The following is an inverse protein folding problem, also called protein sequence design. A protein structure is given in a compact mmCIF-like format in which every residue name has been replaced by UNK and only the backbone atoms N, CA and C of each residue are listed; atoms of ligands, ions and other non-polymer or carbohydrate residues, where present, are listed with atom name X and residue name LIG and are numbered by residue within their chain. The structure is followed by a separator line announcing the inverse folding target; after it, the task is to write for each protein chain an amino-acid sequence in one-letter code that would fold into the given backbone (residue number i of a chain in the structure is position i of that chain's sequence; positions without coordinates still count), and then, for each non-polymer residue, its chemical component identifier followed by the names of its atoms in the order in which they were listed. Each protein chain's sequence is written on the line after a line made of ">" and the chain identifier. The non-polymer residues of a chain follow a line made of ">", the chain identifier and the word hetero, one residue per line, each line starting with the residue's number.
data_IF_582155341958
#
_entry.id   IF_582155341958
#
_cell.length_a   1.000
_cell.length_b   1.000
_cell.length_c   1.000
_cell.angle_alpha   90.00
_cell.angle_beta   90.00
_cell.angle_gamma   90.00
#
_symmetry.space_group_name_H-M   'P 1'
#
loop_
_entity.id
_entity.type
_entity.pdbx_description
1 polymer ?
#
# COMPACT_ATOMS: atom_id res chain seq x y z
N UNK A 1 3.00 25.69 5.40
CA UNK A 1 1.88 24.65 6.36
C UNK A 1 2.15 23.72 5.45
N UNK A 2 2.70 22.53 5.72
CA UNK A 2 2.67 21.55 5.10
C UNK A 2 1.18 20.41 4.95
N UNK A 3 1.51 20.56 3.54
CA UNK A 3 0.07 19.65 2.73
C UNK A 3 0.74 18.07 3.40
N UNK A 4 -1.25 17.45 3.17
CA UNK A 4 -1.15 15.82 3.07
C UNK A 4 -2.02 15.52 2.33
N UNK A 5 -1.76 13.96 1.87
CA UNK A 5 -2.54 13.66 1.01
C UNK A 5 -2.82 11.83 1.22
N UNK A 6 -3.74 11.14 1.85
CA UNK A 6 -4.01 10.31 2.33
C UNK A 6 -4.13 9.42 1.53
N UNK A 7 -3.46 7.97 1.31
CA UNK A 7 -3.13 7.14 0.04
C UNK A 7 -3.30 5.83 0.67
N UNK A 8 -4.71 5.42 -0.23
CA UNK A 8 -5.13 4.05 0.21
C UNK A 8 -4.32 2.68 -0.65
N UNK A 9 -4.28 2.29 0.51
CA UNK A 9 -3.33 1.20 -0.14
C UNK A 9 -3.16 -0.32 0.34
N UNK A 10 -3.08 -1.19 -0.55
CA UNK A 10 -3.16 -2.73 -0.27
C UNK A 10 -1.46 -3.56 -0.58
N UNK A 11 -1.42 -4.62 0.09
CA UNK A 11 -0.59 -5.40 -0.27
C UNK A 11 -0.51 -6.54 -0.90
N UNK A 12 -1.85 -7.03 -1.84
CA UNK A 12 -1.88 -7.45 -2.61
C UNK A 12 -2.39 -6.86 -3.92
N UNK A 13 -2.07 -5.38 -3.96
CA UNK A 13 -2.25 -4.58 -5.08
C UNK A 13 -0.42 -4.17 -5.25
N UNK A 14 -0.24 -5.04 -6.83
CA UNK A 14 1.09 -4.63 -7.78
C UNK A 14 1.07 -3.12 -8.13
N UNK A 15 0.06 -2.61 -8.48
CA UNK A 15 -0.05 -1.14 -8.47
C UNK A 15 0.39 -0.49 -7.62
N UNK A 16 -0.16 -0.37 -6.34
CA UNK A 16 -0.06 0.14 -5.07
C UNK A 16 1.51 -0.12 -4.40
N UNK A 17 1.93 -1.49 -4.91
CA UNK A 17 3.68 -1.29 -5.26
C UNK A 17 4.30 -0.45 -5.54
N UNK A 18 4.08 -0.44 -6.85
CA UNK A 18 4.52 0.34 -7.97
C UNK A 18 4.73 1.82 -7.68
N UNK A 19 3.67 2.37 -6.96
CA UNK A 19 3.24 3.87 -6.76
C UNK A 19 4.37 4.08 -5.85
N UNK A 20 4.31 3.09 -4.39
CA UNK A 20 5.40 3.40 -3.51
C UNK A 20 6.57 4.32 -3.87
N UNK A 21 7.22 3.76 -4.33
CA UNK A 21 9.08 4.77 -4.76
C UNK A 21 8.44 6.00 -4.82
N UNK A 22 7.60 6.51 -5.92
CA UNK A 22 7.06 7.33 -6.52
C UNK A 22 6.57 8.31 -5.43
N UNK A 23 5.62 7.82 -4.26
CA UNK A 23 5.26 8.71 -3.09
C UNK A 23 6.06 9.01 -2.46
N UNK A 24 7.44 7.94 -2.12
CA UNK A 24 8.62 8.76 -1.07
C UNK A 24 9.12 9.47 -1.75
N UNK A 25 9.61 9.59 -3.07
CA UNK A 25 10.14 10.57 -4.01
C UNK A 25 9.37 11.89 -3.87
N UNK A 26 8.36 12.12 -3.41
CA UNK A 26 7.36 12.99 -3.69
C UNK A 26 7.62 13.64 -1.95
N UNK A 27 7.15 12.76 -1.45
CA UNK A 27 7.58 13.24 0.29
C UNK A 27 9.06 13.86 0.80
N UNK A 28 9.71 13.55 0.05
CA UNK A 28 11.40 13.68 -0.11
C UNK A 28 11.82 14.92 -0.76
N UNK A 29 11.10 15.23 -1.47
CA UNK A 29 10.72 16.28 -2.49
C UNK A 29 10.07 17.53 -2.17
N UNK A 30 9.42 16.99 -1.25
CA UNK A 30 8.36 18.49 -1.01
C UNK A 30 7.90 18.68 0.64
N UNK A 31 7.19 19.62 0.61
CA UNK A 31 6.68 19.85 2.38
C UNK A 31 5.22 19.20 1.84
N UNK A 32 5.40 17.87 2.51
CA UNK A 32 4.25 16.84 1.85
C UNK A 32 4.46 15.56 3.20
N UNK A 33 3.22 15.77 3.70
CA UNK A 33 3.03 14.45 4.60
C UNK A 33 2.30 13.11 4.04
N UNK A 34 2.42 12.20 3.54
CA UNK A 34 1.60 11.15 2.78
C UNK A 34 1.36 10.13 4.13
N UNK A 35 -0.39 10.10 4.46
CA UNK A 35 -0.65 9.41 5.16
C UNK A 35 -1.30 8.12 4.86
N UNK A 36 -0.34 6.95 4.61
CA UNK A 36 -1.00 6.02 4.21
C UNK A 36 -2.15 4.98 5.10
N UNK A 37 -3.34 4.82 4.36
CA UNK A 37 -4.58 4.75 4.55
C UNK A 37 -4.32 2.87 4.30
N UNK A 38 -4.21 1.80 4.86
CA UNK A 38 -4.27 0.68 4.41
C UNK A 38 -5.82 0.21 4.35
N UNK A 39 -5.83 -0.74 3.18
CA UNK A 39 -6.90 -1.29 2.89
C UNK A 39 -6.91 -2.96 2.64
N UNK A 40 -7.81 -3.36 2.43
CA UNK A 40 -7.89 -5.19 2.41
C UNK A 40 -8.40 -4.85 0.91
N UNK A 41 -7.73 -6.12 0.02
CA UNK A 41 -7.86 -6.52 -1.54
C UNK A 41 -9.07 -6.21 -1.71
N UNK A 42 -9.51 -5.94 -3.05
CA UNK A 42 -10.99 -5.99 -3.30
C UNK A 42 -11.29 -7.13 -3.27
N UNK A 43 -10.57 -8.41 -3.93
CA UNK A 43 -10.97 -9.83 -3.74
C UNK A 43 -11.50 -10.37 -2.74
N UNK A 44 -11.04 -9.41 -1.55
CA UNK A 44 -11.24 -9.96 0.12
C UNK A 44 -12.91 -9.16 0.33
N UNK A 45 -12.73 -7.85 0.07
CA UNK A 45 -14.05 -6.96 0.41
C UNK A 45 -14.64 -7.29 -0.11
N UNK A 46 -15.19 -7.99 -1.65
CA UNK A 46 -16.29 -7.56 -2.33
C UNK A 46 -16.58 -9.09 -2.99
N UNK A 47 -17.52 -9.44 -2.51
CA UNK A 47 -17.47 -11.27 -2.60
C UNK A 47 -17.96 -11.13 -3.47
N UNK A 48 -17.29 -12.75 -4.93
CA UNK A 48 -17.15 -13.01 -5.77
C UNK A 48 -17.38 -11.65 -7.08
N UNK A 49 -15.91 -10.94 -7.09
CA UNK A 49 -15.59 -10.04 -7.35
C UNK A 49 -14.99 -10.57 -8.01
N UNK A 50 -14.07 -12.05 -8.11
CA UNK A 50 -13.18 -12.44 -9.05
C UNK A 50 -13.76 -13.10 -10.33
N UNK A 51 -15.46 -13.39 -9.79
CA UNK A 51 -15.97 -13.93 -11.10
C UNK A 51 -16.27 -13.38 -11.65
N UNK A 52 -16.60 -11.47 -11.48
CA UNK A 52 -17.41 -11.15 -11.73
C UNK A 52 -16.64 -10.06 -13.26
N UNK A 53 -15.56 -10.30 -12.98
CA UNK A 53 -14.11 -9.44 -13.52
C UNK A 53 -14.18 -10.08 -14.88
N UNK A 54 -13.86 -8.99 -16.03
CA UNK A 54 -14.15 -9.55 -17.29
C UNK A 54 -12.63 -10.36 -17.49
N UNK A 55 -12.52 -11.84 -18.07
CA UNK A 55 -11.38 -12.55 -18.85
C UNK A 55 -10.46 -12.03 -18.99
N UNK A 56 -10.66 -10.68 -19.88
CA UNK A 56 -9.33 -10.19 -20.57
C UNK A 56 -8.41 -9.54 -19.67
N UNK A 57 -9.45 -9.03 -18.59
CA UNK A 57 -8.52 -8.08 -17.72
C UNK A 57 -7.43 -8.73 -16.67
N UNK A 58 -7.03 -9.83 -15.97
CA UNK A 58 -6.34 -10.33 -15.37
C UNK A 58 -5.20 -10.78 -16.55
N UNK A 59 -4.79 -11.19 -17.31
CA UNK A 59 -3.88 -11.39 -18.27
C UNK A 59 -3.48 -10.11 -19.44
N UNK A 60 -4.35 -9.15 -18.91
CA UNK A 60 -3.79 -7.26 -19.26
C UNK A 60 -3.21 -7.13 -18.14
N UNK A 61 -3.56 -7.02 -16.99
CA UNK A 61 -3.29 -6.42 -15.62
C UNK A 61 -1.48 -7.30 -15.97
N UNK A 62 -1.54 -8.56 -15.42
CA UNK A 62 0.03 -9.29 -15.36
C UNK A 62 0.65 -8.35 -16.27
N UNK A 63 0.54 -8.49 -17.93
CA UNK A 63 1.53 -7.77 -19.04
C UNK A 63 1.67 -6.06 -18.26
N UNK A 64 0.61 -5.67 -18.01
CA UNK A 64 0.77 -4.18 -17.43
C UNK A 64 2.01 -3.86 -16.71
N UNK A 65 1.45 -4.48 -15.72
CA UNK A 65 2.24 -4.50 -13.89
C UNK A 65 3.82 -4.90 -14.41
N UNK A 66 4.00 -6.02 -15.37
CA UNK A 66 5.67 -6.07 -15.79
C UNK A 66 6.42 -4.84 -16.19
N UNK A 67 5.15 -4.16 -17.66
CA UNK A 67 5.75 -3.24 -18.62
C UNK A 67 6.06 -1.98 -17.63
N UNK A 68 5.20 -1.86 -16.99
CA UNK A 68 4.99 -0.65 -15.77
C UNK A 68 6.52 -0.52 -14.66
N UNK A 69 6.75 -1.87 -14.20
CA UNK A 69 8.04 -2.21 -13.19
C UNK A 69 9.32 -2.15 -14.48
N UNK A 70 9.25 -2.41 -15.91
CA UNK A 70 10.41 -2.31 -16.62
C UNK A 70 10.35 -0.74 -16.92
N UNK A 71 9.98 0.01 -16.87
CA UNK A 71 9.75 1.62 -17.34
C UNK A 71 10.41 2.44 -15.99
N UNK A 72 9.75 1.94 -15.15
CA UNK A 72 10.55 2.56 -13.43
C UNK A 72 11.55 1.67 -12.98
N UNK A 73 12.59 0.81 -13.78
CA UNK A 73 13.06 0.02 -12.76
C UNK A 73 13.10 -0.76 -12.04
N UNK A 74 11.68 -0.86 -11.44
CA UNK A 74 11.42 -1.23 -10.30
C UNK A 74 11.71 -3.43 -10.26
N UNK A 75 12.08 -3.76 -9.44
CA UNK A 75 12.33 -5.13 -9.31
C UNK A 75 10.09 -5.99 -9.16
N UNK A 76 9.99 -6.43 -9.40
CA UNK A 76 8.86 -7.04 -9.40
C UNK A 76 8.32 -9.02 -10.07
N UNK A 77 8.08 -9.04 -9.06
CA UNK A 77 7.75 -10.70 -9.59
C UNK A 77 6.66 -10.72 -8.29
N UNK A 78 5.75 -11.92 -9.50
CA UNK A 78 4.50 -12.08 -8.56
C UNK A 78 4.66 -13.24 -7.54
N UNK A 79 3.81 -12.33 -6.25
CA UNK A 79 4.17 -12.98 -4.96
C UNK A 79 4.06 -14.81 -4.37
N UNK A 80 5.05 -14.92 -3.45
CA UNK A 80 5.08 -16.57 -3.40
C UNK A 80 4.95 -16.69 -1.96
N UNK A 81 4.17 -17.12 -1.24
CA UNK A 81 2.61 -17.21 -1.48
C UNK A 81 2.11 -16.00 -1.67
N UNK A 82 1.22 -15.57 -2.89
CA UNK A 82 0.02 -14.84 -2.67
C UNK A 82 -0.58 -14.07 -1.04
N UNK A 83 -0.24 -13.03 -1.03
CA UNK A 83 -0.83 -12.42 0.57
C UNK A 83 -2.61 -13.13 0.32
N UNK A 84 -3.57 -13.34 -1.00
CA UNK A 84 -4.58 -14.10 -0.62
C UNK A 84 -4.71 -15.51 -1.06
N UNK A 85 -5.59 -15.95 -0.16
CA UNK A 85 -5.59 -17.35 -0.45
C UNK A 85 -6.77 -17.31 -1.69
N UNK A 86 -6.78 -18.36 -3.03
CA UNK A 86 -7.54 -18.01 -4.04
C UNK A 86 -7.39 -19.20 -4.48
N UNK A 87 -8.81 -20.24 -4.85
CA UNK A 87 -8.76 -21.25 -6.27
C UNK A 87 -8.98 -19.91 -7.46
N UNK A 88 -8.06 -20.50 -8.31
CA UNK A 88 -7.75 -19.90 -9.34
C UNK A 88 -8.87 -20.26 -10.44
N UNK A 89 -9.12 -21.22 -10.89
CA UNK A 89 -10.13 -22.28 -11.43
C UNK A 89 -11.60 -21.70 -11.13
N UNK A 90 -11.82 -21.91 -9.97
CA UNK A 90 -13.37 -21.36 -9.55
C UNK A 90 -13.06 -20.08 -9.29
N UNK A 91 -12.30 -18.98 -9.25
CA UNK A 91 -12.19 -18.09 -8.83
C UNK A 91 -13.06 -17.38 -7.05
N UNK A 92 -12.45 -18.52 -6.48
CA UNK A 92 -12.96 -18.58 -4.87
C UNK A 92 -12.46 -18.16 -4.36
N UNK A 93 -12.66 -16.95 -3.53
CA UNK A 93 -11.45 -16.27 -2.69
C UNK A 93 -12.41 -16.63 -1.27
N UNK A 94 -12.27 -17.95 -0.26
CA UNK A 94 -11.96 -18.17 0.94
C UNK A 94 -12.22 -17.04 1.90
N UNK A 95 -12.99 -17.31 3.19
CA UNK A 95 -13.08 -16.18 4.43
C UNK A 95 -12.11 -16.60 4.81
N UNK A 96 -11.45 -17.57 5.34
CA UNK A 96 -10.46 -17.74 6.00
C UNK A 96 -9.54 -17.17 5.03
N UNK A 97 -8.26 -15.93 5.27
CA UNK A 97 -7.49 -15.74 4.40
C UNK A 97 -6.17 -16.01 5.93
N UNK A 98 -5.01 -16.40 5.43
CA UNK A 98 -3.76 -17.18 6.90
C UNK A 98 -3.47 -15.48 6.46
N UNK A 99 -2.84 -14.49 5.60
CA UNK A 99 -2.22 -13.74 5.27
C UNK A 99 -2.09 -12.39 5.42
N UNK A 100 -3.60 -12.23 5.01
CA UNK A 100 -3.56 -10.59 4.51
C UNK A 100 -4.04 -9.69 6.00
N UNK A 101 -4.85 -10.57 6.49
CA UNK A 101 -5.60 -9.78 7.48
C UNK A 101 -4.18 -9.37 8.34
N UNK A 102 -3.18 -10.53 9.24
CA UNK A 102 -2.12 -10.10 9.65
C UNK A 102 -1.45 -8.66 8.92
N UNK A 103 -1.37 -8.97 7.74
CA UNK A 103 -0.49 -7.56 6.80
C UNK A 103 -0.97 -6.62 6.70
N UNK A 104 -2.68 -6.39 6.82
CA UNK A 104 -2.98 -5.21 6.96
C UNK A 104 -3.34 -4.51 8.54
N UNK A 105 -3.32 -5.51 9.37
CA UNK A 105 -3.29 -4.61 10.84
C UNK A 105 -1.82 -4.27 10.83
N UNK A 106 -1.09 -4.86 10.65
CA UNK A 106 0.74 -4.27 11.08
C UNK A 106 1.02 -3.44 10.24
N UNK A 107 0.40 -3.12 8.65
CA UNK A 107 0.48 -1.82 7.94
C UNK A 107 -0.25 -0.92 8.69
N UNK A 108 -1.72 -1.05 9.43
CA UNK A 108 -2.41 0.22 9.75
C UNK A 108 -1.79 0.04 11.11
N UNK A 109 -1.38 -0.69 12.12
CA UNK A 109 -0.29 -0.19 13.32
C UNK A 109 0.79 0.66 12.60
N UNK A 110 1.55 0.28 12.15
CA UNK A 110 2.82 1.14 11.46
C UNK A 110 2.28 2.24 11.38
N UNK A 111 1.37 2.47 10.30
CA UNK A 111 0.67 3.90 9.82
C UNK A 111 0.06 4.86 11.23
N UNK A 112 -0.60 4.69 12.24
CA UNK A 112 -1.02 4.72 13.08
C UNK A 112 0.53 4.96 14.24
N UNK A 113 1.53 4.53 14.02
CA UNK A 113 2.62 4.89 14.54
C UNK A 113 3.69 6.01 13.65
N UNK A 114 3.08 6.55 12.77
CA UNK A 114 3.52 7.33 11.62
C UNK A 114 4.58 6.68 10.74
N UNK A 115 4.70 5.65 11.00
CA UNK A 115 5.80 5.21 9.48
C UNK A 115 5.18 4.00 8.41
N UNK A 116 4.02 4.59 8.46
CA UNK A 116 2.77 3.68 7.35
C UNK A 116 4.03 3.89 6.04
N UNK A 117 4.24 4.53 5.56
CA UNK A 117 5.05 4.84 3.91
C UNK A 117 6.03 4.19 4.17
N UNK A 118 7.13 4.27 5.23
CA UNK A 118 8.39 3.36 5.20
C UNK A 118 8.16 1.73 5.30
N UNK A 119 6.85 1.66 6.03
CA UNK A 119 6.47 -0.12 6.40
C UNK A 119 6.05 -0.40 5.28
N UNK A 120 5.16 0.23 4.27
CA UNK A 120 4.84 -0.26 3.30
C UNK A 120 5.62 -0.09 1.91
N UNK A 121 6.76 0.41 2.05
CA UNK A 121 7.51 0.30 1.22
C UNK A 121 9.12 -1.08 1.34
N UNK A 122 9.27 -1.49 2.89
CA UNK A 122 9.59 -2.66 3.09
C UNK A 122 8.99 -3.47 2.65
N UNK A 123 7.76 -3.71 3.36
CA UNK A 123 6.82 -5.19 3.16
C UNK A 123 6.50 -5.53 1.65
N UNK A 124 6.00 -4.16 1.46
CA UNK A 124 5.62 -4.14 -0.07
C UNK A 124 6.78 -4.87 -1.11
N UNK A 125 8.22 -4.57 -0.87
CA UNK A 125 9.30 -4.62 -1.77
C UNK A 125 9.46 -6.39 -1.09
N UNK A 126 9.38 -6.76 -0.31
CA UNK A 126 10.12 -7.93 0.32
C UNK A 126 8.47 -9.01 -0.22
N UNK A 127 7.70 -8.61 -0.37
CA UNK A 127 6.28 -9.39 -1.10
C UNK A 127 6.58 -9.27 -2.71
N UNK A 128 6.68 -8.15 -3.48
CA UNK A 128 6.52 -8.11 -5.07
C UNK A 128 7.75 -7.82 -5.92
N UNK A 129 9.67 -8.03 -4.94
CA UNK A 129 10.04 -7.89 -5.33
C UNK A 129 10.62 -8.86 -6.21
N UNK A 130 10.69 -10.06 -5.65
CA UNK A 130 10.92 -11.54 -6.09
C UNK A 130 12.51 -12.00 -5.55
N UNK A 131 12.59 -10.81 -4.52
CA UNK A 131 14.75 -11.06 -3.74
C UNK A 131 13.79 -12.07 -2.59
N UNK A 132 12.89 -12.27 -2.28
CA UNK A 132 12.52 -13.47 -1.06
C UNK A 132 11.39 -14.52 -1.50
N UNK A 133 11.51 -15.37 -1.26
CA UNK A 133 10.60 -16.64 -0.86
C UNK A 133 9.86 -16.59 0.25
N UNK A 134 8.52 -17.08 0.55
CA UNK A 134 8.05 -17.62 1.97
C UNK A 134 8.32 -16.26 2.62
N UNK A 135 7.78 -15.23 1.95
CA UNK A 135 8.22 -14.05 2.88
C UNK A 135 7.25 -14.02 4.55
N UNK A 136 6.57 -14.71 4.31
CA UNK A 136 5.04 -15.00 5.46
C UNK A 136 6.74 -15.80 6.66
N UNK A 137 7.45 -16.46 6.20
CA UNK A 137 7.97 -17.33 7.43
C UNK A 137 9.38 -16.51 8.04
N UNK A 138 9.88 -17.12 9.37
CA UNK A 138 10.88 -16.42 9.41
C UNK A 138 11.06 -15.15 10.53
N UNK A 139 12.02 -14.62 10.01
CA UNK A 139 11.93 -13.60 10.65
C UNK A 139 11.82 -12.22 9.31
N UNK A 140 11.29 -12.33 8.20
CA UNK A 140 11.80 -11.51 7.28
C UNK A 140 10.20 -10.48 7.38
N UNK A 141 9.41 -10.19 8.24
CA UNK A 141 8.54 -8.84 8.53
C UNK A 141 8.92 -8.89 9.70
N UNK A 142 9.64 -9.36 10.46
CA UNK A 142 10.44 -8.46 12.02
C UNK A 142 11.66 -8.01 11.80
N UNK A 143 12.38 -8.09 10.58
CA UNK A 143 13.46 -7.03 9.88
C UNK A 143 12.81 -6.31 9.01
N UNK A 144 11.53 -6.40 8.48
CA UNK A 144 11.39 -5.54 7.77
C UNK A 144 10.63 -4.13 8.49
N UNK A 145 10.05 -4.49 10.04
CA UNK A 145 9.93 -3.47 11.15
C UNK A 145 10.99 -2.92 11.53
N UNK A 146 12.13 -3.54 12.21
CA UNK A 146 12.99 -2.79 12.49
C UNK A 146 13.97 -1.95 11.09
N UNK A 147 14.12 -2.37 10.26
CA UNK A 147 14.43 -1.49 9.34
C UNK A 147 14.08 0.02 9.67
N UNK A 148 12.29 0.10 9.79
CA UNK A 148 11.76 1.27 9.28
C UNK A 148 11.51 2.02 11.06
N UNK A 149 12.76 1.20 12.40
CA UNK A 149 12.32 2.08 13.87
C UNK A 149 11.10 1.14 14.06
N UNK A 150 10.59 0.31 14.06
CA UNK A 150 9.48 -0.34 14.64
C UNK A 150 9.87 -1.72 15.70
N UNK A 151 9.61 -1.83 16.62
CA UNK A 151 9.40 -2.71 17.29
C UNK A 151 8.70 -4.36 16.52
N UNK A 152 9.51 -5.17 16.44
CA UNK A 152 8.61 -6.51 15.69
C UNK A 152 7.80 -7.06 16.51
N UNK A 153 8.16 -7.19 17.70
CA UNK A 153 7.58 -7.53 18.87
C UNK A 153 6.02 -7.04 19.25
N UNK A 154 6.65 -5.83 19.46
CA UNK A 154 5.14 -4.24 19.89
C UNK A 154 4.62 -4.59 18.68
N UNK A 155 4.71 -4.63 17.93
CA UNK A 155 3.98 -4.55 16.27
C UNK A 155 2.99 -5.39 16.13
N UNK A 156 3.70 -7.08 16.31
CA UNK A 156 3.54 -8.30 16.11
C UNK A 156 2.24 -8.40 17.14
N UNK A 157 2.12 -7.79 18.36
CA UNK A 157 1.40 -8.08 19.83
C UNK A 157 0.17 -7.18 19.37
N UNK A 158 0.69 -5.91 18.96
CA UNK A 158 -0.37 -4.72 18.66
C UNK A 158 -1.86 -5.58 18.05
N UNK A 159 -0.99 -6.08 16.23
CA UNK A 159 -1.85 -6.84 15.08
C UNK A 159 -2.37 -7.91 15.40
N UNK A 160 -2.09 -8.61 16.55
CA UNK A 160 -3.01 -9.45 17.56
C UNK A 160 -4.00 -10.03 18.20
N UNK A 161 -3.59 -8.97 19.60
CA UNK A 161 -4.16 -8.21 20.65
C UNK A 161 -5.44 -7.37 19.96
N UNK A 162 -4.66 -6.46 19.54
CA UNK A 162 -5.62 -5.30 18.94
C UNK A 162 -6.40 -5.57 17.75
N UNK A 163 -6.92 -7.03 17.37
CA UNK A 163 -7.18 -7.29 15.96
C UNK A 163 -8.65 -6.66 15.54
N UNK A 164 -9.76 -6.56 16.52
CA UNK A 164 -11.14 -5.93 15.83
C UNK A 164 -10.65 -3.98 16.29
N UNK A 165 -10.02 -3.56 16.81
CA UNK A 165 -9.84 -2.59 16.73
C UNK A 165 -9.29 -1.98 15.29
N UNK A 166 -8.12 -2.80 14.91
CA UNK A 166 -7.71 -2.45 13.59
C UNK A 166 -8.26 -3.02 12.88
N UNK A 167 -9.31 -3.85 12.69
CA UNK A 167 -9.95 -4.03 11.71
C UNK A 167 -11.05 -3.31 11.40
N UNK A 168 -11.98 -2.75 12.42
CA UNK A 168 -12.72 -1.41 12.81
C UNK A 168 -11.86 -0.36 11.61
N UNK A 169 -10.85 0.38 12.22
CA UNK A 169 -10.34 0.97 11.34
C UNK A 169 -9.77 1.05 10.24
N UNK A 170 -9.57 -0.14 9.78
CA UNK A 170 -9.16 -0.89 8.43
C UNK A 170 -10.72 -0.59 8.07
N UNK A 171 -12.00 -0.75 8.18
CA UNK A 171 -13.25 -1.00 7.48
C UNK A 171 -13.50 0.64 7.16
N UNK A 172 -13.17 1.39 8.22
CA UNK A 172 -13.06 2.86 8.45
C UNK A 172 -12.34 3.56 6.71
N UNK A 173 -11.68 2.86 6.81
CA UNK A 173 -10.41 3.59 5.39
C UNK A 173 -11.12 3.00 4.81
N UNK A 174 -11.73 1.43 3.75
CA UNK A 174 -12.27 1.51 2.98
C UNK A 174 -13.78 2.23 2.74
N UNK A 175 -14.27 2.70 3.72
CA UNK A 175 -15.55 3.25 3.75
C UNK A 175 -15.34 5.16 3.42
N UNK A 176 -13.89 5.45 3.81
CA UNK A 176 -13.39 7.20 4.05
C UNK A 176 -13.16 6.98 1.87
N UNK A 177 -12.09 5.59 1.35
CA UNK A 177 -12.01 5.27 0.07
C UNK A 177 -13.26 5.77 -0.85
N UNK A 178 -14.39 4.98 -0.61
CA UNK A 178 -15.53 4.79 -1.27
C UNK A 178 -15.95 6.27 -0.69
N UNK A 179 -16.40 6.68 0.40
CA UNK A 179 -16.88 8.22 0.49
C UNK A 179 -16.18 9.38 -0.37
N UNK A 180 -14.42 9.15 -0.40
CA UNK A 180 -14.16 9.80 -1.58
C UNK A 180 -14.43 9.82 -3.21
N UNK A 181 -15.51 8.64 -3.58
CA UNK A 181 -15.81 8.62 -5.30
C UNK A 181 -14.88 7.47 -5.75
N UNK A 182 -13.80 6.25 -5.05
CA UNK A 182 -13.36 5.30 -5.57
C UNK A 182 -13.56 3.91 -4.69
N UNK A 183 -12.84 2.95 -5.10
CA UNK A 183 -12.99 1.89 -4.37
C UNK A 183 -11.79 0.87 -4.75
N UNK A 184 -10.71 1.24 -5.62
CA UNK A 184 -9.75 0.48 -5.83
C UNK A 184 -8.72 1.31 -5.27
N UNK A 185 -7.23 0.70 -5.38
CA UNK A 185 -6.02 0.72 -4.76
C UNK A 185 -4.72 0.90 -5.58
N UNK A 186 -3.99 1.66 -5.85
CA UNK A 186 -3.89 2.61 -5.15
C UNK A 186 -4.51 4.12 -5.11
N UNK A 187 -5.01 4.59 -4.33
CA UNK A 187 -5.81 6.16 -4.46
C UNK A 187 -5.79 6.82 -3.83
N UNK A 188 -5.07 7.94 -4.26
CA UNK A 188 -4.65 9.33 -3.21
C UNK A 188 -5.54 9.76 -3.01
N UNK A 189 -5.69 10.83 -2.03
CA UNK A 189 -6.99 11.57 -1.72
C UNK A 189 -6.08 12.82 -1.26
N UNK A 190 -6.46 13.63 -1.75
CA UNK A 190 -6.12 15.47 -1.45
C UNK A 190 -7.05 15.98 -2.08
N UNK A 191 -7.60 17.34 -0.45
CA UNK A 191 -8.87 18.23 -1.14
C UNK A 191 -9.84 18.14 -0.68
N UNK A 192 -9.80 16.23 -0.83
CA UNK A 192 -11.46 15.57 -0.89
C UNK A 192 -11.80 15.16 -2.32
N UNK A 193 -10.22 15.35 -3.12
CA UNK A 193 -10.17 15.02 -4.80
C UNK A 193 -9.58 13.57 -5.09
N UNK A 194 -10.23 12.43 -5.27
CA UNK A 194 -9.82 11.12 -5.58
C UNK A 194 -8.86 11.34 -6.86
N UNK A 195 -7.33 10.49 -6.71
CA UNK A 195 -6.45 10.24 -7.83
C UNK A 195 -6.12 8.66 -7.74
N UNK A 196 -6.94 8.19 -9.04
CA UNK A 196 -6.71 6.34 -8.70
C UNK A 196 -5.72 5.86 -9.71
N UNK A 197 -5.00 5.63 -9.26
CA UNK A 197 -3.69 4.42 -9.68
C UNK A 197 -2.38 4.84 -9.69
N UNK A 198 -1.54 4.30 -10.72
CA UNK A 198 -0.04 4.48 -10.06
C UNK A 198 0.36 5.90 -11.10
N UNK A 199 -0.03 5.93 -11.80
CA UNK A 199 -0.39 6.87 -13.34
C UNK A 199 -0.78 8.09 -13.04
N UNK A 200 -1.54 8.41 -12.09
CA UNK A 200 -2.31 9.64 -11.76
C UNK A 200 -1.11 10.42 -10.75
N UNK A 201 -0.19 10.19 -10.43
CA UNK A 201 0.91 10.79 -9.40
C UNK A 201 1.12 11.95 -10.04
N UNK A 202 1.62 12.50 -11.23
CA UNK A 202 1.83 13.31 -11.74
C UNK A 202 0.83 14.87 -11.77
N UNK A 203 -0.61 13.76 -11.94
CA UNK A 203 -1.68 14.70 -12.00
C UNK A 203 -2.13 14.95 -10.46
N UNK A 204 -1.66 14.14 -9.34
CA UNK A 204 -1.87 14.43 -8.12
C UNK A 204 -0.64 15.83 -7.72
N UNK A 205 0.29 15.81 -8.12
CA UNK A 205 1.13 16.53 -8.02
C UNK A 205 0.96 17.87 -8.92
N UNK A 206 0.75 18.03 -9.87
CA UNK A 206 0.00 19.59 -10.50
C UNK A 206 -1.16 19.70 -9.83
N UNK A 207 -2.00 19.24 -9.09
CA UNK A 207 -3.05 19.74 -8.51
C UNK A 207 -2.21 19.84 -7.14
N UNK A 208 -1.76 19.59 -6.46
CA UNK A 208 -1.15 20.30 -5.07
C UNK A 208 -0.82 21.36 -5.15
N UNK A 209 0.44 21.46 -6.57
CA UNK A 209 1.35 22.59 -6.72
C UNK A 209 0.14 23.92 -6.81
N UNK A 210 -0.93 23.21 -7.30
CA UNK A 210 -2.44 24.49 -7.52
C UNK A 210 -2.59 25.15 -6.17
N UNK A 211 -2.56 24.43 -5.24
CA UNK A 211 -2.93 24.50 -3.72
C UNK A 211 -1.81 24.92 -2.85
N UNK A 212 -0.87 25.15 -3.56
CA UNK A 212 0.85 25.66 -3.06
C UNK A 212 1.49 24.85 -2.31
N UNK A 213 1.78 23.79 -2.70
CA UNK A 213 3.17 23.35 -2.28
C UNK A 213 4.03 23.43 -2.57
N UNK A 214 4.94 23.30 -1.49
CA UNK A 214 6.47 24.35 -1.33
C UNK A 214 6.97 22.54 -2.11
N UNK A 215 8.95 22.87 -2.31
CA UNK A 215 9.89 22.16 -2.17
C UNK A 215 9.95 21.56 -0.70
N UNK A 216 10.55 20.50 -0.12
CA UNK A 216 11.37 20.43 1.14
C UNK A 216 12.06 21.79 1.62
N UNK A 217 11.87 21.84 2.36
CA UNK A 217 13.04 22.74 3.27
C UNK A 217 14.57 22.33 3.25
N UNK A 218 15.13 22.78 2.61
CA UNK A 218 16.67 22.02 2.79
C UNK A 218 17.26 22.54 4.40
N UNK A 219 17.51 21.26 4.51
CA UNK A 219 17.83 21.18 6.00
C UNK A 219 19.25 21.89 5.88
N UNK A 220 19.43 23.04 6.91
CA UNK A 220 20.05 23.58 7.09
C UNK A 220 21.43 22.52 7.80
N UNK A 221 22.25 22.06 6.99
CA UNK A 221 23.74 21.57 7.61
C UNK A 221 24.22 22.38 8.11
N UNK A 222 24.37 22.52 9.26
CA UNK A 222 25.35 23.45 10.27
C UNK A 222 26.38 23.10 10.11
N UNK A 223 27.59 23.70 9.81
CA UNK A 223 28.42 23.18 9.35
C UNK A 223 29.30 22.77 11.09
N UNK A 224 29.75 21.65 11.31
CA UNK A 224 30.48 21.74 12.27
C UNK A 224 32.18 22.19 12.30
#
# INVERSE_FOLDING_TARGET
>A
MTLSVDVFWSFRSPYSYLATPQLIALEAAYDLQVIVRPVLPIAVRIDGFVKRVNPLWPPYLARDIYRLAQMQGTPIRWPRPDPIVMDIASGEVPTDQPYIYRLTRMGQAAAEAGKGLAYISEVGSLIWSGSTENWHEGDHLAKAAERVGLDPEALEAVARDEADRLDAAIEANQKALESAGHWGVPTMVFDGEPFFGQDRLDVLLWRMKQRGLAPARSGSVQPT
#
